data_IF_001293523059
#
_entry.id   IF_001293523059
#
_cell.length_a   1.000
_cell.length_b   1.000
_cell.length_c   1.000
_cell.angle_alpha   90.00
_cell.angle_beta   90.00
_cell.angle_gamma   90.00
#
_symmetry.space_group_name_H-M   'P 1'
#
loop_
_entity.id
_entity.type
_entity.pdbx_description
1 polymer ?
#
# COMPACT_ATOMS: atom_id res chain seq x y z
N UNK A 1 -4.52 -22.58 -71.26
CA UNK A 1 -5.15 -21.83 -69.98
C UNK A 1 -4.31 -22.57 -69.20
N UNK A 2 -3.69 -21.88 -68.57
CA UNK A 2 -3.25 -21.63 -66.94
C UNK A 2 -4.00 -21.13 -65.70
N UNK A 3 -4.15 -21.92 -64.91
CA UNK A 3 -4.87 -21.34 -64.07
C UNK A 3 -3.92 -20.74 -62.53
N UNK A 4 -3.86 -19.18 -62.95
CA UNK A 4 -3.15 -19.09 -61.87
C UNK A 4 -2.95 -19.16 -60.24
N UNK A 5 -2.70 -20.05 -59.15
CA UNK A 5 -3.15 -19.87 -58.26
C UNK A 5 -3.27 -18.76 -56.69
N UNK A 6 -4.22 -18.49 -56.72
CA UNK A 6 -3.69 -17.35 -55.82
C UNK A 6 -3.99 -17.87 -54.30
N UNK A 7 -2.54 -17.43 -54.10
CA UNK A 7 -2.13 -17.60 -52.46
C UNK A 7 -2.59 -16.78 -51.89
N UNK A 8 -3.71 -17.20 -51.24
CA UNK A 8 -4.08 -16.43 -50.35
C UNK A 8 -3.27 -16.28 -48.95
N UNK A 9 -2.56 -14.71 -48.57
CA UNK A 9 -1.93 -14.49 -47.79
C UNK A 9 -2.57 -14.15 -46.44
N UNK A 10 -1.59 -15.40 -45.70
CA UNK A 10 -2.33 -15.25 -43.93
C UNK A 10 -2.19 -14.31 -43.79
N UNK A 11 -3.00 -13.25 -43.37
CA UNK A 11 -2.84 -12.16 -42.51
C UNK A 11 -2.89 -12.63 -40.82
N UNK A 12 -1.65 -12.43 -40.11
CA UNK A 12 -1.60 -12.48 -38.69
C UNK A 12 -0.94 -11.68 -38.37
N UNK A 13 -1.43 -11.43 -36.85
CA UNK A 13 -1.12 -10.51 -35.87
C UNK A 13 0.07 -10.32 -35.12
N UNK A 14 1.34 -10.27 -35.54
CA UNK A 14 2.65 -10.32 -34.79
C UNK A 14 2.39 -10.37 -33.06
N UNK A 15 3.06 -10.89 -32.52
CA UNK A 15 3.01 -11.23 -30.71
C UNK A 15 4.21 -11.09 -30.35
N UNK A 16 4.49 -10.78 -29.65
CA UNK A 16 6.04 -10.41 -28.31
C UNK A 16 5.99 -10.74 -27.42
N UNK A 17 7.15 -10.71 -26.97
CA UNK A 17 7.39 -10.70 -25.49
C UNK A 17 7.70 -9.27 -24.41
N UNK A 18 6.90 -9.30 -23.81
CA UNK A 18 7.51 -7.67 -23.13
C UNK A 18 9.49 -7.40 -23.34
N UNK A 19 9.86 -7.67 -23.05
CA UNK A 19 11.70 -7.84 -23.54
C UNK A 19 12.11 -7.65 -24.14
N UNK A 20 11.02 -7.72 -25.49
CA UNK A 20 11.53 -7.38 -26.97
C UNK A 20 12.32 -6.16 -27.46
N UNK A 21 13.30 -6.57 -28.28
CA UNK A 21 13.41 -5.11 -28.80
C UNK A 21 12.65 -4.10 -29.95
N UNK A 22 12.34 -2.62 -29.01
CA UNK A 22 11.11 -1.53 -29.73
C UNK A 22 11.12 -1.99 -31.10
N UNK A 23 12.65 -2.02 -31.94
CA UNK A 23 12.91 -2.11 -33.50
C UNK A 23 11.81 -3.14 -34.01
N UNK A 24 11.90 -4.36 -33.51
CA UNK A 24 10.75 -5.76 -33.94
C UNK A 24 9.31 -5.45 -33.68
N UNK A 25 9.10 -4.86 -32.75
CA UNK A 25 7.49 -4.16 -32.46
C UNK A 25 7.44 -2.64 -33.45
N UNK A 26 8.19 -1.66 -33.30
CA UNK A 26 7.78 -0.82 -34.58
C UNK A 26 7.56 -1.57 -35.83
N UNK A 27 8.42 -2.29 -36.10
CA UNK A 27 8.40 -2.90 -38.15
C UNK A 27 7.34 -3.69 -37.70
N UNK A 28 6.47 -4.55 -36.89
CA UNK A 28 5.75 -4.83 -37.05
C UNK A 28 3.92 -3.71 -37.19
N UNK A 29 4.22 -2.69 -36.70
CA UNK A 29 3.24 -1.84 -36.58
C UNK A 29 3.08 -0.56 -37.58
N UNK A 30 4.85 -0.85 -38.24
CA UNK A 30 4.69 -0.05 -39.56
C UNK A 30 4.06 -1.17 -41.09
N UNK A 31 4.37 -2.52 -40.83
CA UNK A 31 3.83 -3.13 -42.00
C UNK A 31 2.64 -3.92 -41.76
N UNK A 32 2.23 -3.85 -40.57
CA UNK A 32 0.91 -4.77 -40.38
C UNK A 32 -0.14 -3.88 -39.73
N UNK A 33 0.35 -2.23 -38.93
CA UNK A 33 -0.39 -1.56 -38.53
C UNK A 33 -0.98 -1.49 -37.12
N UNK A 34 -0.85 -2.96 -36.17
CA UNK A 34 -0.18 -3.88 -35.07
C UNK A 34 0.42 -4.64 -35.00
N UNK A 35 0.93 -4.34 -33.43
CA UNK A 35 1.53 -5.62 -32.72
C UNK A 35 0.66 -5.87 -31.16
N UNK A 36 0.79 -6.95 -30.51
CA UNK A 36 0.62 -7.51 -29.46
C UNK A 36 1.64 -7.90 -28.82
N UNK A 37 1.78 -7.02 -27.59
CA UNK A 37 2.79 -7.24 -26.60
C UNK A 37 2.32 -8.34 -25.32
N UNK A 38 2.87 -9.83 -25.12
CA UNK A 38 2.38 -10.35 -24.47
C UNK A 38 2.68 -9.61 -23.06
N UNK A 39 2.21 -9.92 -21.72
CA UNK A 39 3.13 -9.35 -20.72
C UNK A 39 3.46 -7.93 -20.71
N UNK A 40 2.90 -7.05 -21.42
CA UNK A 40 3.30 -5.68 -21.13
C UNK A 40 3.69 -4.97 -20.11
N UNK A 41 2.29 -4.89 -18.95
CA UNK A 41 2.34 -4.82 -17.79
C UNK A 41 2.70 -5.92 -16.64
N UNK A 42 3.09 -5.65 -15.16
CA UNK A 42 3.33 -6.66 -14.37
C UNK A 42 1.56 -7.18 -13.78
N UNK A 43 1.75 -8.40 -13.89
CA UNK A 43 0.36 -8.78 -13.38
C UNK A 43 -0.08 -8.33 -11.77
N UNK A 44 1.36 -7.90 -10.81
CA UNK A 44 1.67 -6.97 -9.68
C UNK A 44 1.27 -5.55 -9.89
N UNK A 45 0.79 -5.03 -8.87
CA UNK A 45 -0.05 -3.26 -9.13
C UNK A 45 0.21 -3.31 -8.03
N UNK A 46 0.50 -1.23 -7.70
CA UNK A 46 0.40 -1.17 -6.52
C UNK A 46 -0.19 0.46 -7.12
N UNK A 47 -1.23 0.61 -5.69
CA UNK A 47 -2.12 1.87 -5.87
C UNK A 47 -1.93 2.80 -4.59
N UNK A 48 -1.05 3.80 -4.77
CA UNK A 48 -0.96 4.88 -3.77
C UNK A 48 -1.97 6.02 -3.59
N UNK A 49 -2.11 6.80 -2.98
CA UNK A 49 -2.93 8.04 -2.34
C UNK A 49 -4.36 7.75 -2.60
N UNK A 50 -5.13 6.85 -1.56
CA UNK A 50 -6.82 6.55 -2.35
C UNK A 50 -7.38 7.50 -1.66
N UNK A 51 -6.45 8.92 -1.15
CA UNK A 51 -7.24 10.03 -0.69
C UNK A 51 -7.98 10.35 -1.64
N UNK A 52 -7.37 10.51 -2.61
CA UNK A 52 -7.25 11.60 -3.65
C UNK A 52 -8.42 11.00 -4.44
N UNK A 53 -9.06 9.37 -4.82
CA UNK A 53 -9.86 8.99 -5.48
C UNK A 53 -11.25 8.54 -4.71
N UNK A 54 -10.81 7.48 -3.61
CA UNK A 54 -11.90 7.05 -2.82
C UNK A 54 -12.92 7.70 -1.63
N UNK A 55 -13.83 7.55 -1.63
CA UNK A 55 -14.99 8.68 -1.05
C UNK A 55 -15.20 7.76 0.55
N UNK A 56 -15.12 6.24 0.17
CA UNK A 56 -15.27 5.21 1.15
C UNK A 56 -13.70 5.26 1.92
N UNK A 57 -12.85 5.35 1.19
CA UNK A 57 -11.23 5.37 2.62
C UNK A 57 -11.69 7.22 3.50
N UNK A 58 -12.10 8.13 2.67
CA UNK A 58 -11.90 9.08 3.42
C UNK A 58 -12.73 9.51 4.54
N UNK A 59 -13.92 8.78 3.97
CA UNK A 59 -15.36 9.03 5.02
C UNK A 59 -15.57 7.97 5.99
N UNK A 60 -15.15 6.42 5.74
CA UNK A 60 -15.52 4.92 6.41
C UNK A 60 -14.23 5.13 7.37
N UNK A 61 -12.79 4.37 6.12
CA UNK A 61 -12.13 4.22 7.00
C UNK A 61 -10.80 4.81 7.59
N UNK A 62 -10.83 6.21 7.31
CA UNK A 62 -9.82 7.33 7.70
C UNK A 62 -10.44 7.91 9.17
N UNK A 63 -12.01 7.42 9.43
CA UNK A 63 -12.41 7.59 10.61
C UNK A 63 -12.99 6.77 11.33
N UNK A 64 -12.33 5.16 11.44
CA UNK A 64 -12.94 4.34 11.87
C UNK A 64 -12.23 4.16 13.23
N UNK A 65 -12.84 3.81 14.01
CA UNK A 65 -13.25 4.27 15.75
C UNK A 65 -12.34 3.22 16.64
N UNK A 66 -12.10 1.85 16.07
CA UNK A 66 -11.34 0.95 16.38
C UNK A 66 -9.35 1.35 15.84
N UNK A 67 -9.90 1.72 14.80
CA UNK A 67 -8.39 1.71 14.17
C UNK A 67 -7.92 2.93 15.21
N UNK A 68 -8.33 4.19 15.26
CA UNK A 68 -7.99 4.87 16.51
C UNK A 68 -7.56 4.52 17.70
N UNK A 69 -8.50 4.25 18.22
CA UNK A 69 -8.50 3.11 19.25
C UNK A 69 -6.90 2.95 19.36
N UNK A 70 -6.79 1.68 18.61
CA UNK A 70 -5.61 1.52 18.42
C UNK A 70 -4.49 2.20 18.21
N UNK A 71 -4.51 3.03 17.39
CA UNK A 71 -3.01 4.43 17.06
C UNK A 71 -2.66 5.18 18.55
N UNK A 72 -4.49 6.11 18.98
CA UNK A 72 -4.05 6.28 20.60
C UNK A 72 -2.92 5.60 21.38
N UNK A 73 -2.95 4.47 21.65
CA UNK A 73 -2.58 3.93 22.74
C UNK A 73 -1.09 3.24 22.07
N UNK A 74 -0.81 2.73 20.90
CA UNK A 74 0.65 2.35 20.52
C UNK A 74 0.93 3.65 20.20
N UNK A 75 0.94 4.76 20.23
CA UNK A 75 1.81 6.09 20.03
C UNK A 75 1.63 7.11 21.00
N UNK A 76 1.18 6.69 22.33
CA UNK A 76 1.06 7.42 23.92
C UNK A 76 2.34 7.70 23.97
N UNK A 77 3.34 7.60 24.08
CA UNK A 77 4.48 7.89 24.22
C UNK A 77 5.17 8.90 23.35
N UNK A 78 4.33 8.78 22.02
CA UNK A 78 5.35 10.00 20.91
C UNK A 78 3.84 11.05 21.02
N UNK A 79 3.08 10.90 20.97
CA UNK A 79 1.74 12.20 20.56
C UNK A 79 0.92 12.07 19.62
N UNK A 80 0.23 12.81 19.02
CA UNK A 80 -0.27 12.40 17.62
C UNK A 80 0.12 11.58 16.45
N UNK A 81 -0.60 11.00 15.90
CA UNK A 81 -0.67 10.15 14.85
C UNK A 81 -1.01 10.73 13.74
N UNK A 82 -0.66 10.42 12.29
CA UNK A 82 -1.49 10.43 10.66
C UNK A 82 -0.68 9.48 10.06
N UNK A 83 -1.61 9.55 9.03
CA UNK A 83 -1.73 8.24 7.99
C UNK A 83 -0.25 8.74 7.04
N UNK A 84 0.49 7.40 7.23
CA UNK A 84 1.63 7.99 6.39
C UNK A 84 1.33 7.49 4.50
N UNK A 85 0.52 6.53 4.25
CA UNK A 85 0.07 6.12 3.39
C UNK A 85 -1.05 5.24 3.25
N UNK A 86 -1.94 5.14 2.15
CA UNK A 86 -3.19 4.45 1.98
C UNK A 86 -2.89 3.91 0.66
N UNK A 87 -2.73 2.46 0.57
CA UNK A 87 -2.31 1.85 -0.50
C UNK A 87 -3.61 0.39 -1.02
N UNK A 88 -3.46 -0.04 -1.83
CA UNK A 88 -4.05 -0.87 -2.35
C UNK A 88 -3.06 -1.58 -3.40
N UNK A 89 -2.46 -2.81 -2.59
CA UNK A 89 -1.39 -3.76 -3.16
C UNK A 89 -2.49 -5.10 -4.05
N UNK A 90 -1.95 -5.60 -5.19
CA UNK A 90 -2.80 -6.70 -5.61
C UNK A 90 -1.30 -7.33 -6.53
N UNK A 91 -1.35 -8.69 -6.01
CA UNK A 91 -0.85 -9.58 -6.13
C UNK A 91 -0.94 -10.64 -7.10
N UNK A 92 -0.12 -10.83 -8.10
CA UNK A 92 -1.00 -11.73 -9.45
C UNK A 92 -0.52 -13.00 -9.34
N UNK A 93 -1.02 -13.97 -10.39
CA UNK A 93 -0.67 -15.66 -10.65
C UNK A 93 0.81 -15.81 -10.71
N UNK A 94 1.30 -16.52 -9.90
CA UNK A 94 3.02 -16.70 -9.72
C UNK A 94 3.58 -15.75 -9.39
N UNK A 95 3.43 -14.59 -8.43
CA UNK A 95 4.52 -13.79 -7.69
C UNK A 95 5.00 -14.35 -7.06
N UNK A 96 6.18 -14.58 -6.63
CA UNK A 96 7.27 -15.46 -5.72
C UNK A 96 6.76 -14.76 -4.44
N UNK A 97 7.49 -15.03 -3.29
CA UNK A 97 7.59 -14.56 -1.87
C UNK A 97 8.24 -13.46 -1.91
N UNK A 98 8.03 -12.89 -0.70
CA UNK A 98 8.81 -11.44 -0.65
C UNK A 98 9.84 -12.04 0.61
N UNK A 99 10.88 -11.31 0.58
CA UNK A 99 12.12 -11.52 1.55
C UNK A 99 12.07 -11.15 2.85
N UNK A 100 12.13 -12.19 4.06
CA UNK A 100 11.83 -10.85 5.35
C UNK A 100 12.26 -9.68 5.12
N UNK A 101 11.24 -9.21 5.72
CA UNK A 101 11.32 -7.43 6.15
C UNK A 101 11.02 -6.95 7.56
N UNK A 102 11.22 -6.03 7.98
CA UNK A 102 10.21 -4.89 8.95
C UNK A 102 9.46 -4.45 7.88
N UNK A 103 8.42 -3.62 7.91
CA UNK A 103 7.33 -2.88 7.36
C UNK A 103 8.32 -1.13 7.57
N UNK A 104 8.93 -1.00 8.59
CA UNK A 104 9.60 0.28 9.53
C UNK A 104 10.34 0.91 8.61
N UNK A 105 10.68 2.23 8.08
CA UNK A 105 12.06 2.56 6.76
C UNK A 105 13.11 2.36 8.52
N UNK A 106 14.31 2.54 7.56
CA UNK A 106 15.52 2.65 8.32
C UNK A 106 15.72 4.36 8.50
N UNK A 107 15.28 4.60 9.01
CA UNK A 107 16.11 6.43 9.64
C UNK A 107 17.13 6.33 10.94
N UNK A 108 17.80 7.19 9.90
CA UNK A 108 19.50 7.25 10.89
C UNK A 108 19.14 7.95 12.48
N UNK A 109 17.79 8.55 12.35
CA UNK A 109 17.21 9.38 13.38
C UNK A 109 16.44 9.06 14.24
N UNK A 110 15.66 8.11 14.11
CA UNK A 110 14.70 7.32 14.64
C UNK A 110 15.00 5.89 15.07
N UNK A 111 15.31 5.59 16.80
CA UNK A 111 15.63 4.17 17.74
C UNK A 111 14.89 3.36 16.75
N UNK A 112 15.13 2.46 16.30
CA UNK A 112 14.54 1.29 15.35
C UNK A 112 14.66 0.42 16.50
N UNK A 113 13.47 -0.70 16.57
CA UNK A 113 14.22 -2.12 17.15
C UNK A 113 13.11 -2.33 18.18
N UNK A 114 13.71 -3.54 19.81
CA UNK A 114 13.26 -3.75 20.56
C UNK A 114 13.49 -2.70 21.63
N UNK A 115 12.18 -2.37 22.41
CA UNK A 115 11.88 -1.11 23.71
C UNK A 115 11.74 0.51 22.84
N UNK A 116 12.27 0.30 21.76
CA UNK A 116 11.96 1.68 21.25
C UNK A 116 10.47 2.13 21.13
N UNK A 117 9.85 3.55 20.94
CA UNK A 117 8.05 3.37 20.64
C UNK A 117 8.09 3.21 19.25
N UNK A 118 6.79 3.28 18.82
CA UNK A 118 6.00 2.24 17.88
C UNK A 118 6.05 3.66 16.80
N UNK A 119 6.66 3.46 15.86
CA UNK A 119 7.28 4.38 14.99
C UNK A 119 5.91 4.36 13.71
N UNK A 120 5.23 3.05 13.26
CA UNK A 120 4.53 2.57 12.94
C UNK A 120 2.98 1.84 12.85
N UNK A 121 2.10 1.52 12.30
CA UNK A 121 1.45 0.79 12.77
C UNK A 121 0.62 0.33 11.05
N UNK A 122 0.69 -0.58 10.59
CA UNK A 122 0.24 -0.90 9.30
C UNK A 122 -1.09 -2.15 9.41
N UNK A 123 -2.25 -1.52 9.38
CA UNK A 123 -3.70 -1.94 9.07
C UNK A 123 -3.88 -2.61 7.68
N UNK A 124 -3.16 -4.25 7.77
CA UNK A 124 -3.36 -4.73 6.39
C UNK A 124 -4.66 -5.58 6.24
N UNK A 125 -5.43 -4.97 5.60
CA UNK A 125 -6.61 -5.58 5.54
C UNK A 125 -7.07 -5.87 4.16
N UNK A 126 -7.27 -7.01 4.34
CA UNK A 126 -7.16 -8.19 3.07
C UNK A 126 -8.82 -8.36 2.21
N UNK A 127 -8.71 -7.67 1.15
CA UNK A 127 -9.68 -7.66 0.36
C UNK A 127 -10.18 -8.56 -0.69
N UNK A 128 -9.70 -9.90 -0.35
CA UNK A 128 -10.31 -11.21 -0.61
C UNK A 128 -9.56 -12.00 -0.30
N UNK A 129 -9.56 -13.46 0.12
CA UNK A 129 -9.69 -14.11 0.91
C UNK A 129 -8.06 -14.60 0.86
N UNK A 130 -7.68 -14.78 1.46
CA UNK A 130 -6.14 -15.19 1.37
C UNK A 130 -5.49 -16.29 2.17
N UNK A 131 -5.60 -17.61 1.01
CA UNK A 131 -5.71 -18.75 1.25
C UNK A 131 -3.59 -19.49 1.21
N UNK A 132 -3.23 -20.22 1.60
CA UNK A 132 -2.12 -20.91 1.31
C UNK A 132 -1.82 -21.00 -0.31
N UNK A 133 -2.87 -21.26 -0.57
CA UNK A 133 -2.58 -21.23 -2.67
C UNK A 133 -2.44 -19.87 -2.61
N UNK A 134 -3.81 -18.42 -3.14
CA UNK A 134 -3.12 -17.58 -3.24
C UNK A 134 -1.72 -16.24 -2.96
N UNK A 135 -1.55 -16.93 -1.58
CA UNK A 135 -0.32 -16.83 -0.71
C UNK A 135 -1.13 -15.95 0.88
N UNK A 136 -0.78 -16.26 1.67
CA UNK A 136 -0.44 -15.44 2.93
C UNK A 136 0.18 -15.02 3.34
N UNK A 137 -0.32 -13.69 4.23
CA UNK A 137 0.86 -12.96 5.11
C UNK A 137 1.72 -13.96 5.87
N UNK A 138 3.04 -14.03 5.89
CA UNK A 138 3.75 -15.00 7.04
C UNK A 138 4.62 -13.83 7.95
N UNK A 139 4.45 -14.59 9.80
CA UNK A 139 4.94 -13.51 10.56
C UNK A 139 6.08 -15.03 11.36
N UNK A 140 7.68 -14.24 11.43
CA UNK A 140 8.47 -14.92 12.25
C UNK A 140 8.02 -14.35 13.62
N UNK A 141 7.21 -15.41 14.06
CA UNK A 141 6.91 -15.00 15.30
C UNK A 141 7.74 -14.49 16.65
N UNK A 142 7.32 -13.26 17.53
CA UNK A 142 7.93 -12.90 18.59
C UNK A 142 9.43 -11.59 18.35
N UNK A 143 9.72 -11.92 17.22
CA UNK A 143 11.16 -11.09 16.52
C UNK A 143 10.77 -9.31 16.54
N UNK A 144 9.36 -8.82 16.96
CA UNK A 144 9.14 -7.61 17.55
C UNK A 144 10.17 -7.35 18.37
N UNK A 145 10.98 -8.41 19.34
CA UNK A 145 11.79 -8.08 20.45
C UNK A 145 13.08 -8.43 20.17
N UNK A 146 13.35 -8.60 18.89
CA UNK A 146 14.85 -8.44 18.36
C UNK A 146 15.16 -7.62 17.53
N UNK A 147 16.57 -7.47 17.69
CA UNK A 147 17.08 -6.60 17.30
C UNK A 147 17.49 -6.67 15.70
N UNK A 148 18.44 -8.35 14.82
CA UNK A 148 18.69 -8.52 13.88
C UNK A 148 17.06 -8.78 13.09
N UNK A 149 16.94 -9.18 11.87
CA UNK A 149 15.67 -10.14 11.29
C UNK A 149 15.82 -11.44 11.42
N UNK A 150 16.94 -11.85 11.63
CA UNK A 150 17.25 -13.13 11.42
C UNK A 150 16.65 -14.24 10.73
N UNK A 151 16.70 -15.66 11.35
CA UNK A 151 15.57 -16.58 10.39
C UNK A 151 15.02 -17.00 11.07
N UNK A 152 14.13 -18.05 10.81
CA UNK A 152 13.29 -18.71 11.61
C UNK A 152 13.54 -19.80 12.56
N UNK A 153 13.53 -20.15 13.57
CA UNK A 153 13.88 -20.88 14.87
C UNK A 153 12.64 -21.65 15.38
N UNK A 154 13.12 -22.69 16.60
CA UNK A 154 12.44 -23.20 17.57
C UNK A 154 11.86 -21.86 18.28
N UNK A 155 11.90 -21.26 18.56
CA UNK A 155 11.70 -20.02 19.63
C UNK A 155 10.68 -19.03 18.81
N UNK A 156 10.82 -18.74 17.15
CA UNK A 156 10.07 -17.93 16.25
C UNK A 156 10.09 -18.53 15.26
N UNK A 157 8.97 -19.67 15.33
CA UNK A 157 8.30 -19.88 14.12
C UNK A 157 7.85 -18.99 13.35
N UNK A 158 7.54 -19.69 11.92
CA UNK A 158 7.27 -18.81 11.27
C UNK A 158 5.18 -19.08 11.15
N UNK A 159 4.67 -18.46 11.41
CA UNK A 159 2.67 -18.04 11.75
C UNK A 159 2.68 -17.57 10.44
N UNK A 160 1.08 -18.45 10.26
CA UNK A 160 0.47 -17.75 8.65
C UNK A 160 -0.45 -17.42 9.24
N UNK A 161 -1.09 -15.82 8.40
CA UNK A 161 -2.58 -15.60 8.79
C UNK A 161 -3.58 -15.85 7.40
N UNK A 162 -3.81 -17.24 7.87
CA UNK A 162 -5.58 -17.11 6.65
C UNK A 162 -6.49 -16.16 7.23
N UNK A 163 -6.35 -15.29 6.20
CA UNK A 163 -7.52 -13.95 6.59
C UNK A 163 -8.94 -14.26 5.46
N UNK A 164 -9.72 -13.93 6.00
CA UNK A 164 -10.95 -13.95 4.71
C UNK A 164 -11.04 -12.06 4.77
N UNK A 165 -11.52 -11.97 3.63
CA UNK A 165 -12.04 -10.54 2.66
C UNK A 165 -12.61 -9.52 4.55
N UNK A 166 -12.22 -8.42 4.16
CA UNK A 166 -12.25 -7.26 5.46
C UNK A 166 -11.69 -8.07 6.58
N UNK A 167 -10.90 -8.67 6.90
CA UNK A 167 -9.91 -9.33 7.85
C UNK A 167 -9.05 -8.11 7.70
N UNK A 168 -8.12 -7.73 9.09
CA UNK A 168 -7.13 -6.89 8.91
C UNK A 168 -6.30 -7.82 10.11
N UNK A 169 -5.19 -7.96 9.80
CA UNK A 169 -4.08 -7.94 10.55
C UNK A 169 -3.39 -6.53 10.89
N UNK A 170 -3.33 -6.09 12.39
CA UNK A 170 -2.67 -5.00 12.61
C UNK A 170 -1.21 -5.54 12.96
N UNK A 171 0.15 -4.58 12.37
CA UNK A 171 1.60 -5.04 12.02
C UNK A 171 2.15 -3.81 12.60
N UNK A 172 3.09 -4.36 13.84
CA UNK A 172 3.84 -3.14 14.18
C UNK A 172 4.85 -2.63 13.39
N UNK A 173 5.13 -1.89 13.00
CA UNK A 173 7.00 -1.63 12.07
C UNK A 173 7.91 -2.75 12.61
N UNK A 174 7.77 -3.19 13.60
CA UNK A 174 8.54 -3.93 14.42
C UNK A 174 8.68 -5.81 13.87
N UNK A 175 7.70 -6.19 13.41
CA UNK A 175 7.60 -7.28 13.02
C UNK A 175 7.87 -7.49 12.00
N UNK A 176 9.27 -8.76 12.16
CA UNK A 176 9.43 -9.50 10.94
C UNK A 176 8.10 -10.57 10.31
N UNK A 177 8.26 -9.60 8.73
CA UNK A 177 7.25 -10.91 7.82
C UNK A 177 7.85 -10.78 6.32
N UNK A 178 6.83 -11.99 6.13
CA UNK A 178 6.92 -11.52 4.45
C UNK A 178 5.51 -12.05 3.73
N UNK A 179 5.09 -11.74 2.16
CA UNK A 179 3.73 -11.78 1.51
C UNK A 179 4.40 -13.39 1.13
N UNK A 180 3.83 -14.34 1.26
CA UNK A 180 4.28 -15.56 0.66
C UNK A 180 3.65 -15.80 -1.08
N UNK A 181 4.12 -16.63 -2.13
CA UNK A 181 4.30 -16.80 -3.07
C UNK A 181 2.32 -16.97 -3.48
N UNK A 182 2.42 -16.60 -4.77
CA UNK A 182 0.48 -16.66 -5.01
C UNK A 182 1.11 -18.15 -6.20
N UNK A 183 0.34 -19.08 -5.39
CA UNK A 183 0.65 -20.23 -6.45
C UNK A 183 -0.82 -20.22 -6.95
N UNK A 184 -1.49 -19.82 -7.25
CA UNK A 184 -3.28 -19.90 -7.86
C UNK A 184 -3.27 -18.94 -9.11
N UNK A 185 -4.24 -19.38 -9.48
CA UNK A 185 -4.65 -18.41 -11.10
C UNK A 185 -5.35 -16.90 -10.88
N UNK A 186 -5.17 -16.70 -9.55
CA UNK A 186 -6.18 -15.79 -9.03
C UNK A 186 -5.65 -14.74 -8.39
N UNK A 187 -6.10 -13.35 -8.73
CA UNK A 187 -5.08 -12.01 -8.09
C UNK A 187 -5.48 -12.39 -6.30
N UNK A 188 -4.79 -11.20 -5.59
CA UNK A 188 -4.82 -11.62 -4.46
C UNK A 188 -4.42 -9.73 -4.03
N UNK A 189 -5.83 -9.32 -3.40
CA UNK A 189 -5.69 -8.10 -2.97
C UNK A 189 -5.49 -7.47 -1.51
N UNK A 190 -4.83 -6.61 -0.74
CA UNK A 190 -4.46 -5.90 0.45
C UNK A 190 -5.35 -4.38 0.28
N UNK A 191 -5.65 -4.24 1.01
CA UNK A 191 -5.35 -2.29 1.60
C UNK A 191 -4.67 -2.35 2.60
N UNK A 192 -3.57 -1.37 2.69
CA UNK A 192 -2.50 -1.14 3.58
C UNK A 192 -3.14 0.43 3.96
N UNK A 193 -3.24 0.69 5.47
CA UNK A 193 -3.50 1.88 5.87
C UNK A 193 -2.36 2.17 6.73
N UNK A 194 -1.19 2.36 6.44
CA UNK A 194 -0.35 2.79 7.47
C UNK A 194 -0.46 4.05 7.97
N UNK A 195 -0.24 3.74 9.21
CA UNK A 195 -0.24 4.91 10.70
C UNK A 195 0.95 5.24 11.83
N UNK A 196 1.16 6.63 10.92
CA UNK A 196 2.77 6.81 12.22
C UNK A 196 2.75 7.50 12.80
N UNK A 197 3.46 7.99 14.12
CA UNK A 197 3.56 9.55 14.57
C UNK A 197 3.61 10.82 13.99
N UNK A 198 2.93 11.68 14.06
CA UNK A 198 2.96 12.40 13.19
C UNK A 198 3.94 13.38 13.38
N UNK A 199 5.36 13.25 13.77
CA UNK A 199 6.74 13.85 13.64
C UNK A 199 7.07 13.21 12.07
N UNK A 200 6.88 12.30 12.06
CA UNK A 200 7.33 11.86 10.62
C UNK A 200 6.69 12.03 9.48
N UNK A 201 7.00 12.35 8.56
CA UNK A 201 6.88 13.17 6.96
C UNK A 201 5.79 11.93 6.62
N UNK A 202 5.04 12.35 6.05
CA UNK A 202 3.85 11.21 5.15
C UNK A 202 4.43 10.55 3.73
N UNK A 203 4.53 9.51 3.64
CA UNK A 203 5.06 8.81 2.42
C UNK A 203 4.09 9.33 0.75
N UNK A 204 2.82 9.33 1.38
CA UNK A 204 1.89 9.45 0.35
C UNK A 204 1.90 11.15 0.70
N UNK A 205 2.04 12.06 -0.01
CA UNK A 205 1.78 13.44 0.01
C UNK A 205 0.57 14.09 -0.19
N UNK A 206 0.13 14.67 0.51
CA UNK A 206 -1.57 15.40 0.46
C UNK A 206 -1.22 16.53 -0.05
N UNK A 207 -0.47 17.61 -0.25
CA UNK A 207 -0.63 18.55 -0.56
C UNK A 207 -1.31 19.62 -1.99
N UNK A 208 -1.48 18.30 -2.59
CA UNK A 208 -2.33 18.75 -3.61
C UNK A 208 -3.69 18.70 -3.74
N UNK A 209 -4.02 18.10 -2.46
CA UNK A 209 -5.72 17.78 -2.09
C UNK A 209 -6.11 19.22 -1.11
N UNK A 210 -6.69 19.67 -1.69
CA UNK A 210 -7.45 21.12 -1.01
C UNK A 210 -7.40 21.19 0.67
N UNK A 211 -8.14 19.69 1.00
CA UNK A 211 -9.32 19.62 2.16
C UNK A 211 -9.24 18.46 2.52
N UNK A 212 -8.20 17.90 2.68
CA UNK A 212 -7.97 16.54 3.34
C UNK A 212 -6.73 16.16 4.24
N UNK A 213 -6.46 14.96 4.59
CA UNK A 213 -5.34 14.48 5.51
C UNK A 213 -4.34 15.33 5.71
N UNK A 214 -3.68 15.92 6.40
CA UNK A 214 -2.15 16.27 7.10
C UNK A 214 -3.04 17.82 6.97
N UNK A 215 -3.94 18.47 7.47
CA UNK A 215 -4.96 19.59 7.70
C UNK A 215 -4.95 20.36 8.83
N UNK A 216 -4.47 19.26 9.69
CA UNK A 216 -4.65 20.04 11.40
C UNK A 216 -3.21 19.94 11.99
N UNK A 217 -2.73 20.78 12.69
CA UNK A 217 -1.61 20.56 13.80
C UNK A 217 -1.72 19.34 14.88
N UNK A 218 -0.60 19.20 14.53
CA UNK A 218 -0.56 17.94 15.64
C UNK A 218 0.18 18.54 16.92
N UNK A 219 -0.03 17.12 17.94
CA UNK A 219 0.41 17.78 19.46
C UNK A 219 1.63 17.16 19.63
N UNK A 220 2.61 17.31 19.82
CA UNK A 220 3.99 16.21 20.78
C UNK A 220 3.81 16.23 22.31
N UNK A 221 3.84 14.79 22.62
CA UNK A 221 3.71 14.11 24.09
C UNK A 221 4.30 15.21 24.78
N UNK A 222 5.12 15.40 24.72
CA UNK A 222 6.52 16.02 25.90
C UNK A 222 6.24 17.48 25.77
N UNK A 223 5.10 17.90 25.10
CA UNK A 223 4.88 19.72 25.70
C UNK A 223 3.85 19.92 25.45
N UNK A 224 3.24 21.13 25.76
CA UNK A 224 1.91 21.61 24.93
C UNK A 224 2.38 22.57 23.72
N UNK A 225 3.17 21.74 22.93
CA UNK A 225 3.50 22.65 21.72
C UNK A 225 2.71 21.61 20.49
N UNK A 226 2.46 22.32 19.72
CA UNK A 226 1.80 21.72 18.62
C UNK A 226 2.88 21.55 17.39
N UNK A 227 3.01 20.92 16.48
CA UNK A 227 3.61 21.56 15.13
C UNK A 227 2.79 21.25 14.05
N UNK A 228 3.12 21.60 13.09
CA UNK A 228 2.15 21.83 11.54
C UNK A 228 1.49 22.70 11.84
N UNK A 229 2.07 24.29 11.91
CA UNK A 229 1.25 25.09 12.66
C UNK A 229 1.42 26.14 11.22
N UNK A 230 0.47 27.53 11.24
CA UNK A 230 0.59 29.01 10.68
C UNK A 230 0.87 29.40 11.79
N UNK A 231 1.53 30.62 11.71
CA UNK A 231 1.63 31.68 12.63
C UNK A 231 1.49 31.48 14.27
N UNK A 232 2.04 29.72 14.16
CA UNK A 232 2.42 29.82 15.74
C UNK A 232 0.72 29.04 16.23
N UNK A 233 0.15 29.11 15.57
CA UNK A 233 -1.35 28.64 16.02
C UNK A 233 -1.38 27.57 14.71
N UNK A 234 -2.88 27.06 15.94
CA UNK A 234 -3.71 25.61 14.59
C UNK A 234 -3.88 26.03 13.28
N UNK A 235 -3.27 25.52 12.58
CA UNK A 235 -3.15 25.74 10.74
C UNK A 235 -4.97 26.03 10.13
N UNK A 236 -5.74 24.33 10.37
CA UNK A 236 -7.03 24.82 10.01
C UNK A 236 -7.82 25.59 10.45
N UNK A 237 -7.57 26.13 11.89
CA UNK A 237 -8.46 27.52 12.26
C UNK A 237 -7.48 28.78 11.52
N UNK A 238 -6.30 28.85 11.58
CA UNK A 238 -5.58 30.39 10.68
C UNK A 238 -5.91 30.16 9.15
N UNK A 239 -6.50 29.34 8.57
CA UNK A 239 -6.90 29.15 7.02
C UNK A 239 -8.35 29.00 7.31
N UNK A 240 -9.44 29.16 7.95
CA UNK A 240 -10.41 28.89 7.92
C UNK A 240 -10.73 27.55 7.43
N UNK A 241 -10.32 26.34 7.67
CA UNK A 241 -10.67 25.43 7.46
C UNK A 241 -11.90 24.49 7.78
N UNK A 242 -13.17 24.25 6.98
CA UNK A 242 -13.96 23.93 7.04
C UNK A 242 -13.83 22.59 7.45
N UNK A 243 -14.56 21.71 8.39
CA UNK A 243 -15.18 20.19 8.11
C UNK A 243 -16.49 19.46 7.79
N UNK A 244 -16.26 18.15 7.76
CA UNK A 244 -18.25 17.94 7.61
C UNK A 244 -18.37 19.07 6.24
N UNK A 245 -18.39 19.19 5.09
CA UNK A 245 -19.14 20.00 4.44
C UNK A 245 -19.64 18.71 3.65
N UNK A 246 -20.77 18.89 3.03
CA UNK A 246 -21.85 18.03 2.25
C UNK A 246 -20.81 17.83 0.49
N UNK A 247 -21.04 16.21 0.54
CA UNK A 247 -20.51 16.21 -0.61
C UNK A 247 -21.18 17.10 -2.07
N UNK A 248 -20.66 17.48 -2.85
CA UNK A 248 -21.11 18.29 -4.16
C UNK A 248 -21.98 17.25 -5.09
N UNK A 249 -21.50 15.87 -5.19
CA UNK A 249 -21.57 14.38 -5.31
C UNK A 249 -23.13 13.93 -5.00
N UNK A 250 -23.27 13.93 -4.20
CA UNK A 250 -24.87 13.94 -3.55
C UNK A 250 -26.21 14.70 -4.47
N UNK A 251 -25.54 15.70 -5.02
CA UNK A 251 -26.70 16.51 -5.89
C UNK A 251 -27.26 16.61 -6.84
N UNK A 252 -26.80 15.21 -7.39
CA UNK A 252 -27.21 15.09 -8.54
C UNK A 252 -27.74 13.55 -8.89
N UNK A 253 -28.57 13.23 -7.99
CA UNK A 253 -29.30 11.89 -7.74
C UNK A 253 -30.93 12.41 -7.12
#
# INVERSE_FOLDING_TARGET
MAWALVTSVQVQIQWFPANVNTTAVYKAIADDGVAIIEGFLSLDQWLHNIVGFSKVFRDDVLNHELMHGICRRAFETVGDYWMGYGSVIENGPGREAQPWHRDQPNHPLLNTGPGSPEAMLNFFTVLMDFTRETGVTEFMWNTHQRVELGEPDADHPVVWSALQASDTAVLSGKMVHQGSANQSDSYRRALLVLMIPGLLTLFDATCHLLWMVGRRSIQILFSELAIWCLDMREVGEQIGLKSNQPDKEKEKE
#
